data_IF_988561848635
#
_entry.id   IF_988561848635
#
_cell.length_a   1.000
_cell.length_b   1.000
_cell.length_c   1.000
_cell.angle_alpha   90.00
_cell.angle_beta   90.00
_cell.angle_gamma   90.00
#
_symmetry.space_group_name_H-M   'P 1'
#
loop_
_entity.id
_entity.type
_entity.pdbx_description
1 polymer ?
#
# COMPACT_ATOMS: atom_id res chain seq x y z
N UNK A 1 48.85 43.33 -0.77
CA UNK A 1 47.19 43.41 -0.32
C UNK A 1 47.03 42.58 0.18
N UNK A 2 46.40 42.07 1.27
CA UNK A 2 45.70 41.40 1.98
C UNK A 2 44.45 40.70 1.27
N UNK A 3 45.00 39.54 0.81
CA UNK A 3 43.00 39.00 -0.18
C UNK A 3 42.02 39.26 1.38
N UNK A 4 41.26 39.80 1.33
CA UNK A 4 39.87 39.79 2.19
C UNK A 4 39.20 38.72 1.74
N UNK A 5 38.80 37.75 2.60
CA UNK A 5 37.82 36.46 2.69
C UNK A 5 37.00 36.75 2.15
N UNK A 6 36.47 36.22 0.98
CA UNK A 6 34.89 36.53 0.20
C UNK A 6 33.80 35.99 1.30
N UNK A 7 32.91 37.14 1.89
CA UNK A 7 31.87 36.24 2.77
C UNK A 7 30.43 36.22 1.84
N UNK A 8 29.82 35.67 2.68
CA UNK A 8 27.88 35.86 1.92
C UNK A 8 27.59 37.60 1.82
N UNK A 9 28.07 38.43 2.25
CA UNK A 9 28.40 40.09 2.11
C UNK A 9 28.68 40.34 0.74
N UNK A 10 29.70 39.94 0.31
CA UNK A 10 30.53 40.18 -0.81
C UNK A 10 29.85 39.37 -2.17
N UNK A 11 29.08 38.24 -1.90
CA UNK A 11 27.62 37.88 -3.15
C UNK A 11 26.36 37.70 -3.05
N UNK A 12 25.75 39.15 -3.96
CA UNK A 12 25.09 39.55 -4.39
C UNK A 12 23.80 38.39 -4.12
N UNK A 13 22.88 38.49 -4.15
CA UNK A 13 21.62 37.06 -3.98
C UNK A 13 21.70 37.26 -6.12
N UNK A 14 20.97 36.06 -6.16
CA UNK A 14 21.45 35.50 -7.33
C UNK A 14 22.34 35.76 -8.70
N UNK A 15 23.71 35.58 -7.91
CA UNK A 15 25.11 35.97 -8.76
C UNK A 15 25.15 34.94 -8.69
N UNK A 16 25.30 33.89 -7.97
CA UNK A 16 25.98 32.38 -8.29
C UNK A 16 25.30 31.55 -9.03
N UNK A 17 25.61 31.78 -10.76
CA UNK A 17 24.94 30.52 -11.37
C UNK A 17 24.75 29.51 -11.37
N UNK A 18 24.02 28.65 -12.13
CA UNK A 18 24.54 27.08 -12.40
C UNK A 18 26.35 27.19 -13.06
N UNK A 19 26.48 28.35 -13.78
CA UNK A 19 27.74 27.99 -14.64
C UNK A 19 29.11 28.08 -13.81
N UNK A 20 28.78 29.18 -12.53
CA UNK A 20 29.71 29.43 -11.88
C UNK A 20 29.80 28.26 -11.05
N UNK A 21 29.31 27.47 -10.58
CA UNK A 21 28.94 26.24 -9.85
C UNK A 21 29.52 24.63 -11.20
N UNK A 22 31.10 24.81 -10.80
CA UNK A 22 31.84 23.70 -11.64
C UNK A 22 31.28 22.38 -11.47
N UNK A 23 31.42 21.60 -12.33
CA UNK A 23 31.09 20.06 -12.27
C UNK A 23 31.62 19.90 -10.89
N UNK A 24 31.05 18.72 -9.98
CA UNK A 24 31.41 18.41 -8.81
C UNK A 24 31.48 19.22 -7.91
N UNK A 25 31.56 20.50 -8.20
CA UNK A 25 32.16 21.71 -7.16
C UNK A 25 30.95 21.44 -5.69
N UNK A 26 30.29 20.52 -5.58
CA UNK A 26 29.42 19.95 -4.53
C UNK A 26 29.51 18.85 -4.31
N UNK A 27 30.48 18.79 -3.51
CA UNK A 27 30.38 16.98 -3.15
C UNK A 27 29.83 17.29 -1.66
N UNK A 28 30.19 15.89 -0.98
CA UNK A 28 29.84 15.12 0.28
C UNK A 28 30.47 16.14 1.29
N UNK A 29 32.03 16.74 0.90
CA UNK A 29 32.20 17.99 1.84
C UNK A 29 31.83 18.86 2.30
N UNK A 30 31.01 19.63 1.37
CA UNK A 30 30.18 20.57 1.08
C UNK A 30 28.70 20.57 1.18
N UNK A 31 28.09 19.30 1.34
CA UNK A 31 27.11 18.51 1.79
C UNK A 31 26.91 18.21 3.11
N UNK A 32 27.56 19.06 4.37
CA UNK A 32 27.01 17.64 5.69
C UNK A 32 26.45 17.02 5.81
N UNK A 33 26.39 15.66 6.71
CA UNK A 33 25.30 14.89 6.92
C UNK A 33 24.27 15.29 7.24
N UNK A 34 22.78 14.96 6.72
CA UNK A 34 21.49 15.86 6.80
C UNK A 34 21.67 17.36 6.42
N UNK A 35 22.38 18.14 5.80
CA UNK A 35 22.34 19.26 5.41
C UNK A 35 20.95 19.15 4.07
N UNK A 36 21.05 18.20 3.52
CA UNK A 36 20.04 18.10 2.73
C UNK A 36 18.57 17.29 3.32
N UNK A 37 17.53 18.22 3.87
CA UNK A 37 16.40 17.80 4.58
C UNK A 37 15.29 17.47 3.77
N UNK A 38 14.14 16.96 4.11
CA UNK A 38 12.97 16.59 3.36
C UNK A 38 12.34 18.41 2.83
N UNK A 39 12.78 19.49 3.71
CA UNK A 39 12.19 20.48 3.33
C UNK A 39 12.81 21.05 1.92
N UNK A 40 14.20 20.58 1.99
CA UNK A 40 15.19 21.46 1.06
C UNK A 40 15.09 20.54 -0.52
N UNK A 41 14.30 19.09 -0.02
CA UNK A 41 13.93 18.24 -1.07
C UNK A 41 12.66 18.61 -1.36
N UNK A 42 12.21 19.29 -1.56
CA UNK A 42 10.51 20.09 -2.17
C UNK A 42 9.60 19.30 -3.27
N UNK A 43 9.58 18.07 -2.54
CA UNK A 43 8.17 17.31 -3.42
C UNK A 43 7.31 16.94 -3.29
N UNK A 44 6.69 18.53 -2.54
CA UNK A 44 5.30 18.75 -2.59
C UNK A 44 4.75 18.23 -0.95
N UNK A 45 5.62 17.73 -0.27
CA UNK A 45 5.17 17.55 1.27
C UNK A 45 6.16 16.75 1.95
N UNK A 46 5.93 17.02 3.44
CA UNK A 46 6.93 16.38 4.59
C UNK A 46 6.22 15.72 5.39
N UNK A 47 4.84 14.93 4.99
CA UNK A 47 4.25 13.81 6.08
C UNK A 47 5.08 12.61 6.16
N UNK A 48 5.21 12.24 7.43
CA UNK A 48 5.81 11.22 7.92
C UNK A 48 5.34 9.88 7.33
N UNK A 49 6.04 8.79 6.53
CA UNK A 49 6.08 7.90 5.90
C UNK A 49 5.77 7.96 4.33
N UNK A 50 6.04 8.96 4.29
CA UNK A 50 6.07 9.36 2.56
C UNK A 50 7.32 8.50 2.08
N UNK A 51 6.92 7.89 0.54
CA UNK A 51 8.23 7.11 -0.36
C UNK A 51 8.55 8.45 -1.72
N UNK A 52 9.71 8.27 -1.94
CA UNK A 52 10.30 9.08 -2.97
C UNK A 52 10.48 7.77 -3.98
N UNK A 53 9.96 7.64 -5.01
CA UNK A 53 10.45 6.77 -6.22
C UNK A 53 10.85 7.32 -7.66
N UNK A 54 10.99 7.33 -8.54
CA UNK A 54 11.25 7.06 -9.90
C UNK A 54 10.14 7.17 -10.53
N UNK A 55 10.13 8.08 -11.03
CA UNK A 55 8.78 8.02 -12.28
C UNK A 55 9.24 7.37 -14.15
N UNK A 56 10.17 7.58 -14.13
CA UNK A 56 10.95 7.05 -15.43
C UNK A 56 11.81 9.23 -15.86
N UNK A 57 10.89 10.30 -15.51
CA UNK A 57 12.15 11.28 -15.81
C UNK A 57 12.01 12.04 -14.45
N UNK A 58 11.80 11.92 -13.51
CA UNK A 58 12.11 12.73 -12.01
C UNK A 58 11.47 12.15 -10.90
N UNK A 59 12.44 12.17 -9.70
CA UNK A 59 12.36 11.61 -8.29
C UNK A 59 10.71 12.35 -7.67
N UNK A 60 9.73 11.48 -7.86
CA UNK A 60 8.30 12.10 -7.43
C UNK A 60 7.78 11.50 -6.00
N UNK A 61 6.96 12.04 -4.79
CA UNK A 61 6.28 11.56 -4.06
C UNK A 61 5.44 10.49 -4.13
N UNK A 62 5.25 9.41 -3.51
CA UNK A 62 3.97 8.80 -3.17
C UNK A 62 3.86 8.38 -2.14
N UNK A 63 2.42 9.39 -1.57
CA UNK A 63 1.65 9.61 -0.42
C UNK A 63 2.28 8.13 0.44
N UNK A 64 1.63 8.35 1.87
CA UNK A 64 1.77 7.16 2.67
C UNK A 64 0.52 6.30 2.38
N UNK A 65 0.50 5.25 2.61
CA UNK A 65 -0.94 4.56 2.63
C UNK A 65 -1.65 4.70 3.60
N UNK A 66 -2.88 3.76 3.89
CA UNK A 66 -3.90 4.12 4.66
C UNK A 66 -3.22 2.71 5.55
N UNK A 67 -3.94 2.73 7.32
CA UNK A 67 -3.08 1.54 7.40
C UNK A 67 -3.67 0.27 6.97
N UNK A 68 -2.90 -0.92 7.47
CA UNK A 68 -2.68 -2.33 6.45
C UNK A 68 -2.80 -2.77 5.40
N UNK A 69 -2.50 -1.47 4.45
CA UNK A 69 -1.84 -1.19 3.00
C UNK A 69 -0.12 -1.55 2.99
N UNK A 70 -0.36 -2.84 1.77
CA UNK A 70 1.01 -3.10 1.70
C UNK A 70 1.74 -2.37 0.05
N UNK A 71 2.98 -2.18 0.58
CA UNK A 71 3.20 -1.76 -0.79
C UNK A 71 3.47 -2.78 -1.87
N UNK A 72 3.47 -2.20 -2.88
CA UNK A 72 3.40 -3.36 -3.97
C UNK A 72 3.80 -2.85 -5.60
N UNK A 73 4.16 -3.38 -6.17
CA UNK A 73 4.27 -2.55 -7.64
C UNK A 73 2.56 -2.72 -8.41
N UNK A 74 2.53 -1.58 -8.86
CA UNK A 74 1.77 -1.62 -9.79
C UNK A 74 1.22 -2.69 -11.00
N UNK A 75 -0.02 -2.69 -11.16
CA UNK A 75 -0.58 -3.86 -12.70
C UNK A 75 0.40 -3.45 -14.16
N UNK A 76 1.11 -2.12 -14.14
CA UNK A 76 1.33 -1.77 -15.27
C UNK A 76 3.47 -1.84 -15.02
N UNK A 77 3.44 -2.41 -13.98
CA UNK A 77 5.41 -2.64 -13.77
C UNK A 77 5.96 -1.34 -13.57
N UNK A 78 5.06 -0.02 -13.85
CA UNK A 78 5.65 1.13 -13.87
C UNK A 78 6.41 1.96 -12.74
N UNK A 79 4.88 1.89 -11.48
CA UNK A 79 5.23 2.05 -10.47
C UNK A 79 5.14 1.59 -9.19
N UNK A 80 5.73 1.87 -7.88
CA UNK A 80 4.90 1.39 -6.56
C UNK A 80 3.55 2.29 -6.52
N UNK A 81 3.01 1.42 -5.83
CA UNK A 81 1.41 1.22 -5.29
C UNK A 81 0.85 1.00 -4.17
N UNK A 82 0.11 2.08 -3.46
CA UNK A 82 -0.51 0.90 -1.68
C UNK A 82 -1.70 -0.06 -2.64
N UNK A 83 -1.63 -0.78 -2.18
CA UNK A 83 -2.90 -1.75 -2.27
C UNK A 83 -3.33 -2.17 -0.57
N UNK A 84 -4.75 -2.05 -0.31
CA UNK A 84 -5.41 -3.13 0.87
C UNK A 84 -4.69 -3.99 0.45
N UNK A 85 -4.11 -4.65 1.71
CA UNK A 85 -3.33 -6.47 2.10
C UNK A 85 -4.43 -7.02 2.18
N UNK A 86 -4.90 -7.85 1.01
CA UNK A 86 -6.10 -8.92 1.56
C UNK A 86 -4.84 -9.88 2.90
N UNK A 87 -4.57 -9.47 4.25
CA UNK A 87 -4.29 -10.18 5.04
C UNK A 87 -4.91 -11.52 5.23
N UNK A 88 -3.95 -12.57 4.60
CA UNK A 88 -4.22 -13.83 4.41
C UNK A 88 -5.35 -14.18 5.55
N UNK A 89 -6.85 -14.37 5.47
CA UNK A 89 -7.86 -15.31 5.95
C UNK A 89 -7.72 -14.99 7.61
N UNK A 90 -8.07 -13.37 8.45
CA UNK A 90 -8.73 -13.85 9.66
C UNK A 90 -9.55 -15.11 10.06
N UNK A 91 -8.94 -15.90 10.39
CA UNK A 91 -9.39 -16.94 11.08
C UNK A 91 -11.17 -17.04 11.84
N UNK A 92 -12.18 -16.75 11.54
CA UNK A 92 -12.96 -16.73 12.75
C UNK A 92 -14.02 -17.19 13.17
N UNK A 93 -14.55 -18.35 14.06
CA UNK A 93 -15.57 -18.89 14.61
C UNK A 93 -16.91 -18.35 14.36
N UNK A 94 -17.78 -18.86 13.51
CA UNK A 94 -19.45 -18.50 12.92
C UNK A 94 -20.10 -19.77 13.61
N UNK A 95 -21.25 -19.52 14.29
CA UNK A 95 -22.14 -19.85 14.93
C UNK A 95 -23.37 -19.81 14.49
N UNK A 96 -23.54 -19.06 13.29
CA UNK A 96 -24.45 -18.53 12.95
C UNK A 96 -24.24 -17.50 11.09
N UNK A 97 -25.40 -16.98 10.39
CA UNK A 97 -25.37 -16.92 9.30
C UNK A 97 -24.22 -15.59 9.44
N UNK A 98 -23.38 -15.60 7.88
CA UNK A 98 -22.25 -14.73 8.22
C UNK A 98 -22.22 -14.26 6.71
N UNK A 99 -21.41 -12.97 6.57
CA UNK A 99 -21.26 -12.12 5.00
C UNK A 99 -19.92 -11.74 5.43
N UNK A 100 -19.17 -12.73 4.82
CA UNK A 100 -17.55 -13.37 4.04
C UNK A 100 -17.08 -11.60 3.43
N UNK A 101 -15.55 -11.09 3.73
CA UNK A 101 -14.92 -10.27 3.18
C UNK A 101 -13.90 -10.93 2.17
N UNK A 102 -13.69 -10.63 1.21
CA UNK A 102 -12.38 -10.49 0.23
C UNK A 102 -11.07 -11.34 1.34
N UNK A 103 -10.73 -12.19 0.99
CA UNK A 103 -9.72 -12.85 2.16
C UNK A 103 -9.98 -13.84 2.99
N UNK A 104 -11.27 -13.68 3.90
CA UNK A 104 -11.91 -14.55 4.75
C UNK A 104 -11.36 -15.91 5.36
N UNK A 105 -11.16 -16.40 6.51
CA UNK A 105 -10.87 -17.45 6.95
C UNK A 105 -12.26 -17.72 7.84
N UNK A 106 -13.53 -18.17 7.44
CA UNK A 106 -14.63 -18.55 8.13
C UNK A 106 -14.51 -19.80 8.88
N UNK A 107 -14.21 -20.55 10.09
CA UNK A 107 -14.12 -21.27 10.58
C UNK A 107 -15.90 -21.27 11.16
N UNK A 108 -16.73 -22.73 10.50
CA UNK A 108 -18.05 -22.40 10.69
C UNK A 108 -18.53 -23.76 11.98
N UNK A 109 -18.94 -23.39 12.46
CA UNK A 109 -19.48 -24.53 13.78
C UNK A 109 -21.11 -25.25 13.07
N UNK A 110 -21.16 -26.14 13.05
CA UNK A 110 -22.35 -26.89 12.45
C UNK A 110 -22.97 -28.01 13.50
N UNK A 111 -23.17 -27.19 14.42
CA UNK A 111 -23.62 -27.25 15.70
C UNK A 111 -25.21 -27.23 15.37
N UNK A 112 -25.72 -26.64 14.12
CA UNK A 112 -26.84 -25.70 13.27
C UNK A 112 -26.68 -25.51 12.08
N UNK A 113 -27.11 -25.43 11.11
CA UNK A 113 -27.09 -25.02 9.40
C UNK A 113 -26.82 -23.47 9.64
N UNK A 114 -25.83 -23.01 9.21
CA UNK A 114 -25.42 -21.92 8.88
C UNK A 114 -25.06 -21.31 7.35
N UNK A 115 -25.50 -20.31 7.09
CA UNK A 115 -25.37 -19.62 5.72
C UNK A 115 -24.26 -18.60 5.95
N UNK A 116 -23.01 -19.22 4.84
CA UNK A 116 -21.78 -17.83 4.27
C UNK A 116 -22.46 -17.17 3.49
N UNK A 117 -22.67 -16.15 3.18
CA UNK A 117 -22.86 -15.34 1.97
C UNK A 117 -21.54 -14.69 1.84
N UNK A 118 -21.43 -14.80 0.19
CA UNK A 118 -19.86 -14.41 -0.12
C UNK A 118 -19.91 -12.37 -0.49
N UNK A 119 -18.96 -12.39 -0.84
CA UNK A 119 -18.50 -10.96 -0.88
C UNK A 119 -19.59 -10.44 -2.26
N UNK A 120 -20.21 -9.22 -1.82
CA UNK A 120 -21.30 -8.14 -3.00
C UNK A 120 -20.55 -7.86 -4.33
N UNK A 121 -18.96 -8.15 -4.08
CA UNK A 121 -18.21 -8.17 -5.81
C UNK A 121 -16.85 -9.28 -5.58
N UNK A 122 -16.56 -9.50 -6.47
CA UNK A 122 -15.55 -10.23 -6.87
C UNK A 122 -14.68 -9.77 -7.83
N UNK A 123 -13.48 -9.98 -7.84
CA UNK A 123 -12.11 -9.43 -8.77
C UNK A 123 -11.29 -11.18 -8.78
N UNK A 124 -10.71 -10.82 -10.09
CA UNK A 124 -9.74 -11.81 -10.08
C UNK A 124 -8.84 -12.31 -9.03
N UNK A 125 -8.35 -13.35 -8.23
CA UNK A 125 -7.55 -13.41 -7.26
C UNK A 125 -8.38 -13.17 -6.05
N UNK A 126 -9.28 -12.87 -6.24
CA UNK A 126 -10.07 -12.82 -4.31
C UNK A 126 -10.59 -14.13 -4.18
N UNK A 127 -10.07 -14.32 -2.95
CA UNK A 127 -10.76 -15.63 -1.91
C UNK A 127 -11.74 -15.50 -0.60
N UNK A 128 -12.50 -16.96 -0.57
CA UNK A 128 -13.02 -17.21 1.11
C UNK A 128 -12.74 -18.38 0.94
N UNK A 129 -11.90 -18.44 2.34
CA UNK A 129 -12.12 -20.24 2.65
C UNK A 129 -13.22 -20.68 3.97
N UNK A 130 -13.74 -21.54 3.78
CA UNK A 130 -14.76 -22.15 4.32
C UNK A 130 -14.24 -23.50 4.93
N UNK A 131 -14.20 -23.35 6.33
CA UNK A 131 -13.79 -24.77 7.08
C UNK A 131 -14.92 -25.50 7.67
N UNK A 132 -15.55 -26.39 7.86
CA UNK A 132 -15.85 -26.81 8.99
C UNK A 132 -15.55 -27.34 10.11
N UNK A 133 -16.00 -26.81 11.08
CA UNK A 133 -14.61 -27.05 12.31
C UNK A 133 -15.66 -28.31 13.54
N UNK A 134 -16.84 -28.66 13.30
CA UNK A 134 -17.42 -29.51 13.78
C UNK A 134 -16.90 -30.93 13.03
N UNK A 135 -17.02 -30.99 11.66
CA UNK A 135 -17.01 -32.34 10.92
C UNK A 135 -18.71 -32.60 10.86
N UNK A 136 -19.33 -31.76 10.74
CA UNK A 136 -20.67 -31.97 11.01
C UNK A 136 -21.88 -31.48 9.62
N UNK A 137 -21.35 -31.01 8.56
CA UNK A 137 -21.89 -30.35 7.65
C UNK A 137 -22.94 -31.74 6.72
N UNK A 138 -22.75 -32.51 7.37
CA UNK A 138 -23.33 -33.59 6.47
C UNK A 138 -24.63 -33.48 6.74
N UNK A 139 -24.89 -32.80 8.15
CA UNK A 139 -26.12 -33.00 8.86
C UNK A 139 -26.76 -31.67 9.00
N UNK A 140 -25.88 -30.71 9.15
CA UNK A 140 -26.37 -29.60 9.34
C UNK A 140 -25.15 -28.49 8.24
N UNK A 141 -25.96 -28.47 7.06
CA UNK A 141 -25.08 -28.04 6.07
C UNK A 141 -24.55 -26.64 6.37
N UNK A 142 -23.47 -26.02 5.54
CA UNK A 142 -22.59 -24.85 5.07
C UNK A 142 -23.03 -24.73 3.89
N UNK A 143 -24.61 -23.26 3.77
CA UNK A 143 -24.71 -23.33 2.85
C UNK A 143 -23.95 -21.90 2.38
N UNK A 144 -23.14 -22.05 1.26
CA UNK A 144 -22.37 -20.59 0.59
C UNK A 144 -23.51 -19.88 -0.72
N UNK A 145 -23.85 -18.95 0.16
CA UNK A 145 -24.91 -18.05 -0.91
C UNK A 145 -24.07 -16.88 -1.58
N UNK A 146 -24.44 -16.96 -2.18
CA UNK A 146 -24.09 -16.53 -4.12
C UNK A 146 -23.60 -14.38 -3.48
N UNK A 147 -25.11 -14.24 -3.07
CA UNK A 147 -24.79 -12.65 -3.04
C UNK A 147 -24.86 -12.19 -4.35
N UNK A 148 -25.63 -12.25 -5.26
CA UNK A 148 -25.77 -12.38 -6.65
C UNK A 148 -24.58 -12.42 -7.53
N UNK A 149 -23.44 -13.28 -7.52
CA UNK A 149 -23.07 -13.66 -8.19
C UNK A 149 -23.30 -15.28 -8.73
N UNK A 150 -22.65 -15.40 -9.73
CA UNK A 150 -22.57 -17.12 -10.13
C UNK A 150 -21.63 -18.18 -9.68
N UNK A 151 -21.63 -19.10 -9.09
CA UNK A 151 -21.14 -20.25 -8.34
C UNK A 151 -20.70 -20.43 -9.98
N UNK A 152 -19.65 -20.91 -10.08
CA UNK A 152 -18.89 -22.09 -11.67
C UNK A 152 -20.34 -21.89 -12.61
N UNK A 153 -20.64 -20.67 -12.76
CA UNK A 153 -21.71 -20.07 -13.48
C UNK A 153 -22.89 -20.33 -13.79
N UNK A 154 -23.42 -21.02 -12.49
CA UNK A 154 -24.75 -21.51 -12.16
C UNK A 154 -25.39 -20.55 -11.18
N UNK A 155 -26.36 -20.29 -10.90
CA UNK A 155 -27.36 -19.71 -10.13
C UNK A 155 -27.47 -20.30 -8.77
N UNK A 156 -27.85 -21.48 -9.11
CA UNK A 156 -28.18 -22.51 -7.69
C UNK A 156 -26.90 -22.08 -6.46
N UNK A 157 -27.10 -22.00 -5.29
CA UNK A 157 -26.16 -22.35 -4.21
C UNK A 157 -25.89 -24.26 -3.51
#
# INVERSE_FOLDING_TARGET
MALTRVTSAAIDTDTIAAGDIAASAVGTSELADNAVTGAKIALGSDAQGDIMYYNGTDYVRLAKGTAEQTLQMNSGATAPSWITAVSGAAWAIKTSAYTAANGDGVMVDTSSAVTVTLPASASLGDFVRVVDITGSAATNNITVARNGHKIQGAESD
#
